data_IF_531062801570
#
_entry.id   IF_531062801570
#
_cell.length_a   1.000
_cell.length_b   1.000
_cell.length_c   1.000
_cell.angle_alpha   90.00
_cell.angle_beta   90.00
_cell.angle_gamma   90.00
#
_symmetry.space_group_name_H-M   'P 1'
#
loop_
_entity.id
_entity.type
_entity.pdbx_description
1 polymer ?
#
# COMPACT_ATOMS: atom_id res chain seq x y z
N UNK A 1 -0.22 -32.15 12.46
CA UNK A 1 -0.79 -31.60 11.19
C UNK A 1 -0.04 -30.94 10.60
N UNK A 2 0.40 -31.01 9.84
CA UNK A 2 0.89 -30.16 8.51
C UNK A 2 -0.01 -28.88 8.16
N UNK A 3 -0.27 -27.76 8.25
CA UNK A 3 -0.81 -26.32 7.80
C UNK A 3 -0.42 -26.24 7.04
N UNK A 4 -1.58 -26.10 5.75
CA UNK A 4 -1.21 -26.08 4.16
C UNK A 4 -1.22 -24.64 3.68
N UNK A 5 0.16 -24.52 3.71
CA UNK A 5 0.42 -22.50 2.87
C UNK A 5 -0.52 -22.50 1.84
N UNK A 6 -0.95 -21.32 1.68
CA UNK A 6 -1.26 -20.81 0.44
C UNK A 6 -0.93 -20.90 -0.56
N UNK A 7 -1.43 -21.03 -1.88
CA UNK A 7 -0.93 -21.26 -3.25
C UNK A 7 -1.47 -20.33 -4.42
N UNK A 8 -2.84 -19.73 -3.89
CA UNK A 8 -3.41 -19.03 -4.95
C UNK A 8 -3.17 -17.23 -4.90
N UNK A 9 -2.20 -16.69 -3.88
CA UNK A 9 -1.98 -15.23 -3.80
C UNK A 9 -0.20 -15.68 -3.91
N UNK A 10 0.65 -14.88 -5.26
CA UNK A 10 1.20 -14.95 -5.85
C UNK A 10 2.69 -13.47 -5.93
N UNK A 11 3.66 -13.48 -5.97
CA UNK A 11 4.33 -12.52 -5.87
C UNK A 11 3.84 -10.83 -7.26
N UNK A 12 2.76 -10.98 -7.92
CA UNK A 12 1.67 -10.41 -8.78
C UNK A 12 0.87 -10.26 -8.11
N UNK A 13 0.20 -10.41 -7.03
CA UNK A 13 -0.87 -9.76 -6.09
C UNK A 13 -0.27 -9.20 -5.00
N UNK A 14 0.79 -9.56 -4.67
CA UNK A 14 1.85 -8.89 -3.91
C UNK A 14 2.03 -7.26 -4.29
N UNK A 15 2.90 -7.59 -5.43
CA UNK A 15 2.93 -5.88 -6.12
C UNK A 15 1.25 -5.33 -6.37
N UNK A 16 0.58 -5.74 -6.98
CA UNK A 16 -0.79 -5.03 -6.99
C UNK A 16 -1.09 -4.68 -5.15
N UNK A 17 -1.24 -5.26 -4.31
CA UNK A 17 -1.18 -4.77 -3.20
C UNK A 17 -0.06 -3.63 -2.56
N UNK A 18 0.73 -3.70 -3.07
CA UNK A 18 1.70 -2.75 -3.41
C UNK A 18 1.41 -1.28 -3.90
N UNK A 19 1.09 -1.67 -4.95
CA UNK A 19 0.97 -0.38 -6.06
C UNK A 19 -0.19 0.38 -5.84
N UNK A 20 -1.41 -0.64 -5.50
CA UNK A 20 -2.85 0.20 -5.30
C UNK A 20 -2.21 1.02 -3.82
N UNK A 21 -1.62 0.33 -2.72
CA UNK A 21 -1.54 0.90 -1.67
C UNK A 21 -0.93 1.94 -1.55
N UNK A 22 0.22 1.98 -2.26
CA UNK A 22 1.27 3.41 -2.32
C UNK A 22 0.53 4.04 -3.72
N UNK A 23 -0.03 3.60 -4.52
CA UNK A 23 -0.45 4.84 -5.25
C UNK A 23 -1.59 6.01 -4.66
N UNK A 24 -2.66 4.99 -4.15
CA UNK A 24 -3.77 5.57 -3.39
C UNK A 24 -3.46 6.66 -2.17
N UNK A 25 -2.34 6.16 -1.45
CA UNK A 25 -1.89 6.49 -0.16
C UNK A 25 -0.77 7.85 -0.51
N UNK A 26 -0.06 7.92 -2.00
CA UNK A 26 0.38 8.66 -2.12
C UNK A 26 -0.62 9.95 -2.66
N UNK A 27 -1.55 9.74 -3.20
CA UNK A 27 -2.83 10.78 -3.98
C UNK A 27 -3.11 11.41 -2.84
N UNK A 28 -3.89 10.75 -1.63
CA UNK A 28 -4.52 11.35 -0.43
C UNK A 28 -3.68 12.16 0.42
N UNK A 29 -1.73 11.36 0.58
CA UNK A 29 -1.30 12.92 1.34
C UNK A 29 -0.52 14.21 0.06
N UNK A 30 -0.63 13.75 -0.84
CA UNK A 30 -0.19 14.73 -1.85
C UNK A 30 -1.09 15.76 -1.90
N UNK A 31 -2.31 15.24 -1.99
CA UNK A 31 -3.70 16.31 -2.12
C UNK A 31 -3.93 17.06 -0.96
N UNK A 32 -3.97 16.31 0.42
CA UNK A 32 -4.36 16.99 1.75
C UNK A 32 -3.35 18.02 1.52
N UNK A 33 -1.56 18.06 1.55
CA UNK A 33 -0.81 18.94 1.62
C UNK A 33 -1.16 20.13 0.58
N UNK A 34 -1.94 20.05 -0.41
CA UNK A 34 -2.22 21.23 -1.51
C UNK A 34 -3.80 21.50 -1.71
N UNK A 35 -4.82 20.71 -0.59
CA UNK A 35 -6.26 21.26 -0.66
C UNK A 35 -6.54 22.39 -0.87
N UNK A 36 -6.18 23.12 -0.22
CA UNK A 36 -5.93 24.58 -0.41
C UNK A 36 -5.37 25.60 -1.17
N UNK A 37 -4.48 25.19 -1.67
CA UNK A 37 -3.60 25.79 -2.76
C UNK A 37 -3.46 25.10 -3.92
N UNK A 38 -4.80 24.61 -4.42
CA UNK A 38 -4.31 23.46 -5.77
C UNK A 38 -3.40 23.81 -7.28
N UNK A 39 -3.33 24.82 -7.33
CA UNK A 39 -2.76 25.90 -8.19
C UNK A 39 -1.02 26.00 -8.04
N UNK A 40 -0.76 25.46 -6.72
CA UNK A 40 0.58 25.19 -6.50
C UNK A 40 1.22 23.84 -6.29
N UNK A 41 0.25 22.95 -7.13
CA UNK A 41 0.37 21.50 -6.86
C UNK A 41 1.02 21.09 -8.33
N UNK A 42 2.14 20.51 -8.46
CA UNK A 42 2.40 19.52 -9.42
C UNK A 42 1.24 18.50 -10.00
N UNK A 43 0.55 18.94 -11.65
CA UNK A 43 0.10 18.24 -11.77
C UNK A 43 0.69 16.35 -11.96
N UNK A 44 1.82 16.74 -12.59
CA UNK A 44 2.98 14.93 -12.47
C UNK A 44 2.52 14.37 -11.54
N UNK A 45 2.77 14.74 -10.08
CA UNK A 45 2.88 14.36 -8.79
C UNK A 45 1.25 13.60 -8.37
N UNK A 46 0.36 14.53 -8.49
CA UNK A 46 -0.67 14.09 -8.81
C UNK A 46 -1.13 12.88 -9.77
N UNK A 47 -1.27 13.02 -10.90
CA UNK A 47 -1.05 11.92 -11.80
C UNK A 47 -0.01 10.61 -11.72
N UNK A 48 0.88 10.68 -10.56
CA UNK A 48 1.50 9.59 -10.72
C UNK A 48 1.32 8.85 -9.44
N UNK A 49 0.50 9.13 -8.66
CA UNK A 49 -0.53 8.07 -7.78
C UNK A 49 -1.74 7.31 -8.81
N UNK A 50 -2.53 7.88 -9.31
CA UNK A 50 -2.75 6.89 -10.67
C UNK A 50 -2.39 5.92 -11.46
N UNK A 51 -0.57 6.55 -11.79
CA UNK A 51 -0.33 5.15 -12.75
C UNK A 51 0.17 4.61 -11.58
N UNK A 52 0.67 4.71 -10.83
CA UNK A 52 1.18 3.36 -9.54
C UNK A 52 -0.11 2.51 -9.41
N UNK A 53 -1.39 2.63 -9.64
CA UNK A 53 -2.35 2.12 -9.21
C UNK A 53 -2.56 1.24 -10.53
N UNK A 54 -2.74 1.77 -11.61
CA UNK A 54 -2.73 1.38 -13.15
C UNK A 54 -1.44 0.25 -13.46
N UNK A 55 -0.28 0.34 -12.98
CA UNK A 55 0.44 -0.39 -12.90
C UNK A 55 0.24 -1.58 -11.86
N UNK A 56 -0.27 -1.40 -10.88
CA UNK A 56 -0.83 -2.31 -9.89
C UNK A 56 -1.85 -3.56 -10.01
N UNK A 57 -2.93 -2.67 -10.81
CA UNK A 57 -3.79 -3.00 -11.47
C UNK A 57 -3.46 -4.14 -12.88
N UNK A 58 -2.70 -4.10 -13.49
CA UNK A 58 -1.88 -4.67 -14.61
C UNK A 58 -1.51 -5.60 -14.03
N UNK A 59 -0.62 -6.05 -13.04
CA UNK A 59 0.12 -6.99 -11.95
C UNK A 59 -0.91 -7.84 -11.85
N UNK A 60 -2.46 -7.66 -11.05
CA UNK A 60 -3.47 -8.54 -10.79
C UNK A 60 -4.18 -8.95 -12.06
N UNK A 61 -3.94 -7.93 -13.13
CA UNK A 61 -4.92 -8.83 -14.42
C UNK A 61 -4.30 -9.82 -15.08
N UNK A 62 -2.60 -9.37 -15.00
CA UNK A 62 -2.33 -10.72 -15.48
C UNK A 62 -1.53 -11.97 -14.74
N UNK A 63 -2.35 -12.14 -13.35
CA UNK A 63 -2.37 -13.28 -12.77
C UNK A 63 -3.68 -13.86 -13.08
N UNK A 64 -4.73 -13.22 -13.78
CA UNK A 64 -6.49 -13.68 -13.95
C UNK A 64 -5.89 -14.72 -15.63
N UNK A 65 -6.20 -16.04 -15.33
CA UNK A 65 -5.95 -16.92 -16.38
C UNK A 65 -7.30 -16.15 -17.78
N UNK A 66 -8.29 -15.27 -17.59
CA UNK A 66 -9.07 -15.12 -18.67
C UNK A 66 -9.11 -13.60 -17.94
N UNK A 67 -8.07 -12.91 -18.77
CA UNK A 67 -8.15 -11.43 -18.49
C UNK A 67 -9.40 -10.33 -19.10
N UNK A 68 -9.77 -11.11 -20.44
CA UNK A 68 -10.86 -10.62 -21.09
C UNK A 68 -12.19 -10.46 -20.35
N UNK A 69 -12.22 -11.24 -19.26
CA UNK A 69 -13.61 -11.75 -18.73
C UNK A 69 -13.44 -10.75 -17.49
N UNK A 70 -12.54 -10.00 -17.25
CA UNK A 70 -11.95 -9.42 -15.73
C UNK A 70 -13.21 -8.68 -15.51
N UNK A 71 -14.59 -7.39 -16.19
CA UNK A 71 -15.67 -7.09 -16.26
C UNK A 71 -16.67 -7.85 -15.44
N UNK A 72 -16.96 -9.18 -15.55
CA UNK A 72 -17.48 -9.97 -15.29
C UNK A 72 -17.32 -10.64 -13.69
N UNK A 73 -16.25 -9.88 -13.16
CA UNK A 73 -16.06 -10.06 -11.67
C UNK A 73 -17.00 -9.11 -10.81
N UNK A 74 -16.81 -7.78 -11.23
CA UNK A 74 -17.75 -6.87 -10.98
C UNK A 74 -18.90 -6.94 -10.91
N UNK A 75 -19.70 -8.34 -11.37
CA UNK A 75 -21.33 -8.20 -10.92
C UNK A 75 -21.74 -9.19 -9.80
N UNK A 76 -20.57 -9.42 -9.26
CA UNK A 76 -20.74 -10.25 -7.48
C UNK A 76 -20.14 -9.25 -6.49
N UNK A 77 -20.27 -7.49 -6.98
CA UNK A 77 -19.50 -7.01 -6.20
C UNK A 77 -20.42 -6.69 -4.56
N UNK A 78 -21.44 -7.03 -4.89
CA UNK A 78 -22.30 -7.68 -2.92
C UNK A 78 -21.51 -8.36 -2.30
N UNK A 79 -20.91 -9.75 -2.90
CA UNK A 79 -20.35 -10.96 -1.96
C UNK A 79 -18.63 -10.96 -1.87
N UNK A 80 -17.83 -10.44 -2.63
CA UNK A 80 -16.57 -10.17 -3.18
C UNK A 80 -16.14 -9.11 -2.84
N UNK A 81 -15.07 -8.89 -1.94
CA UNK A 81 -14.15 -7.90 -2.06
C UNK A 81 -12.97 -7.29 -3.02
N UNK A 82 -12.18 -8.34 -3.65
CA UNK A 82 -11.97 -9.00 -4.54
C UNK A 82 -12.70 -7.99 -5.88
N UNK A 83 -13.90 -8.23 -6.07
CA UNK A 83 -14.83 -7.67 -7.02
C UNK A 83 -15.36 -6.10 -6.33
N UNK A 84 -15.43 -5.62 -5.28
CA UNK A 84 -15.42 -4.33 -4.70
C UNK A 84 -14.21 -3.54 -5.00
N UNK A 85 -12.85 -4.13 -4.89
CA UNK A 85 -11.80 -3.55 -5.50
C UNK A 85 -11.54 -3.25 -6.75
N UNK A 86 -11.95 -4.28 -7.93
CA UNK A 86 -12.42 -3.97 -9.36
C UNK A 86 -12.85 -2.71 -9.34
N UNK A 87 -13.98 -2.72 -9.28
CA UNK A 87 -14.85 -1.44 -9.08
C UNK A 87 -13.90 -0.26 -8.16
N UNK A 88 -13.92 -0.32 -7.34
CA UNK A 88 -12.66 1.08 -6.43
C UNK A 88 -11.41 1.44 -7.34
N UNK A 89 -10.88 0.52 -8.08
CA UNK A 89 -9.75 0.97 -8.70
C UNK A 89 -10.36 1.36 -10.17
N UNK A 90 -11.40 0.83 -10.69
CA UNK A 90 -11.67 1.49 -11.91
C UNK A 90 -12.23 3.05 -11.68
N UNK A 91 -12.93 3.30 -10.50
CA UNK A 91 -13.64 4.75 -10.12
C UNK A 91 -12.10 5.62 -10.38
N UNK A 92 -11.21 5.01 -9.20
CA UNK A 92 -10.59 5.76 -8.79
C UNK A 92 -9.68 6.49 -10.11
N UNK A 93 -8.99 5.16 -11.20
CA UNK A 93 -8.24 5.76 -12.27
C UNK A 93 -9.12 6.69 -13.57
N UNK A 94 -10.63 6.28 -13.38
CA UNK A 94 -11.35 7.12 -14.43
C UNK A 94 -11.80 8.56 -13.95
N UNK A 95 -11.56 8.84 -12.43
CA UNK A 95 -11.84 9.89 -11.71
C UNK A 95 -10.05 10.59 -12.24
N UNK A 96 -8.87 10.01 -11.96
CA UNK A 96 -7.68 10.68 -12.67
C UNK A 96 -7.27 10.65 -14.35
N UNK A 97 -8.35 10.38 -14.78
CA UNK A 97 -8.26 10.53 -16.62
C UNK A 97 -9.25 12.01 -16.58
N UNK A 98 -10.44 11.90 -15.60
CA UNK A 98 -10.71 13.24 -15.73
C UNK A 98 -10.08 14.33 -15.37
N UNK A 99 -9.33 14.04 -14.48
CA UNK A 99 -7.99 15.20 -13.64
C UNK A 99 -7.13 15.74 -14.51
N UNK A 100 -6.79 14.61 -15.12
CA UNK A 100 -5.82 14.54 -16.77
C UNK A 100 -6.62 15.78 -17.90
N UNK A 101 -7.47 15.15 -18.45
CA UNK A 101 -8.04 16.11 -19.22
C UNK A 101 -8.40 17.57 -18.66
N UNK A 102 -8.87 17.64 -17.22
CA UNK A 102 -8.85 19.02 -16.89
C UNK A 102 -8.14 19.82 -16.55
N UNK A 103 -6.81 19.31 -16.52
CA UNK A 103 -5.76 20.15 -16.46
C UNK A 103 -5.05 20.11 -18.10
N UNK A 104 -5.61 19.38 -18.99
CA UNK A 104 -5.30 19.81 -20.63
C UNK A 104 -6.04 20.80 -21.16
N UNK A 105 -7.42 20.92 -21.04
CA UNK A 105 -8.48 21.85 -21.12
C UNK A 105 -8.21 23.26 -20.24
N UNK A 106 -7.27 23.05 -19.33
CA UNK A 106 -7.82 24.30 -18.54
C UNK A 106 -8.55 24.46 -17.62
N UNK A 107 -9.82 23.48 -17.42
CA UNK A 107 -10.79 23.47 -16.12
C UNK A 107 -10.36 23.53 -14.74
N UNK A 108 -10.07 24.58 -14.06
CA UNK A 108 -9.46 24.62 -12.96
C UNK A 108 -10.65 24.21 -11.68
N UNK A 109 -12.06 24.59 -12.17
CA UNK A 109 -13.00 23.93 -11.44
C UNK A 109 -13.20 22.48 -11.64
N UNK A 110 -12.77 22.30 -12.42
CA UNK A 110 -13.30 20.57 -12.68
C UNK A 110 -12.00 19.68 -11.91
N UNK A 111 -11.17 20.41 -11.91
CA UNK A 111 -9.68 19.77 -11.17
C UNK A 111 -9.98 20.02 -9.64
N UNK A 112 -10.85 21.06 -8.76
CA UNK A 112 -11.40 21.13 -6.95
C UNK A 112 -12.58 19.74 -7.05
N UNK A 113 -13.35 19.53 -8.24
CA UNK A 113 -14.22 18.82 -8.11
C UNK A 113 -13.80 17.31 -7.96
N UNK A 114 -13.24 17.06 -8.74
CA UNK A 114 -12.54 15.60 -9.08
C UNK A 114 -11.29 15.64 -8.37
N UNK A 115 -10.30 16.31 -7.53
CA UNK A 115 -9.33 16.49 -6.82
C UNK A 115 -10.11 15.63 -5.60
N UNK A 116 -11.40 16.02 -4.99
CA UNK A 116 -12.18 16.05 -3.61
C UNK A 116 -12.48 14.30 -4.17
N UNK A 117 -13.33 13.91 -5.13
CA UNK A 117 -13.70 12.91 -5.46
C UNK A 117 -12.74 11.63 -5.77
N UNK A 118 -11.69 12.25 -6.47
CA UNK A 118 -10.21 11.44 -6.08
C UNK A 118 -10.01 10.85 -4.89
N UNK A 119 -10.57 12.09 -3.70
CA UNK A 119 -9.47 11.35 -2.22
C UNK A 119 -10.56 10.07 -2.24
N UNK A 120 -12.15 10.81 -2.44
CA UNK A 120 -12.99 9.55 -1.26
C UNK A 120 -12.43 8.48 -2.40
N UNK A 121 -12.34 8.14 -3.42
CA UNK A 121 -11.90 6.87 -4.46
C UNK A 121 -10.64 6.48 -3.70
N UNK A 122 -9.68 7.12 -3.88
CA UNK A 122 -8.28 6.82 -3.03
C UNK A 122 -8.26 5.81 -1.73
N UNK A 123 -8.98 6.62 -1.26
CA UNK A 123 -9.23 6.26 0.60
C UNK A 123 -10.12 4.90 0.49
N UNK A 124 -10.96 4.54 -0.62
CA UNK A 124 -11.88 3.03 -1.12
C UNK A 124 -10.67 2.07 -1.24
N UNK A 125 -9.76 2.71 -2.29
CA UNK A 125 -8.71 1.78 -3.11
C UNK A 125 -7.53 1.32 -1.94
N UNK A 126 -7.71 2.21 -1.31
CA UNK A 126 -6.32 2.13 0.15
C UNK A 126 -6.61 0.82 1.18
N UNK A 127 -8.37 0.97 1.21
CA UNK A 127 -8.56 0.12 2.31
C UNK A 127 -9.01 -1.37 1.69
N UNK A 128 -9.76 -1.38 0.99
CA UNK A 128 -10.09 -2.67 -0.30
C UNK A 128 -8.43 -4.24 0.03
N UNK A 129 -7.46 -3.41 -0.22
CA UNK A 129 -6.22 -4.93 0.31
C UNK A 129 -6.54 -5.54 1.72
N UNK A 130 -7.03 -4.62 2.58
CA UNK A 130 -7.50 -5.18 4.06
C UNK A 130 -8.11 -5.92 3.93
N UNK A 131 -9.66 -5.55 3.69
CA UNK A 131 -10.65 -5.61 3.74
C UNK A 131 -10.65 -7.69 2.88
N UNK A 132 -10.03 -7.58 1.62
CA UNK A 132 -10.12 -8.72 0.81
C UNK A 132 -8.84 -9.82 1.56
N UNK A 133 -8.19 -9.23 2.23
CA UNK A 133 -7.51 -10.15 3.48
C UNK A 133 -8.33 -10.62 4.16
N UNK A 134 -8.98 -10.14 5.39
CA UNK A 134 -9.97 -10.16 5.96
C UNK A 134 -10.89 -10.82 5.69
N UNK A 135 -11.64 -11.08 4.36
CA UNK A 135 -12.47 -12.02 3.64
C UNK A 135 -12.07 -13.49 3.46
N UNK A 136 -10.59 -13.82 3.99
CA UNK A 136 -10.56 -14.95 3.82
C UNK A 136 -10.41 -15.22 5.12
N UNK A 137 -11.83 -15.94 4.96
CA UNK A 137 -12.18 -16.75 6.36
C UNK A 137 -11.07 -17.99 7.08
N UNK A 138 -10.67 -18.20 6.44
CA UNK A 138 -9.45 -19.47 6.97
C UNK A 138 -8.44 -19.36 7.35
N UNK A 139 -7.74 -18.05 7.15
CA UNK A 139 -6.70 -17.64 7.53
C UNK A 139 -6.93 -16.56 8.29
N UNK A 140 -6.61 -17.02 9.75
CA UNK A 140 -6.80 -16.13 11.10
C UNK A 140 -5.55 -15.02 11.02
N UNK A 141 -4.06 -15.03 10.58
CA UNK A 141 -3.24 -13.73 11.05
C UNK A 141 -3.87 -13.01 9.78
N UNK A 142 -4.69 -12.77 8.95
CA UNK A 142 -5.10 -11.78 7.63
C UNK A 142 -6.55 -11.12 8.34
N UNK A 143 -7.21 -12.18 9.85
CA UNK A 143 -8.12 -11.70 10.08
C UNK A 143 -7.84 -10.73 11.32
N UNK A 144 -7.05 -10.75 11.81
CA UNK A 144 -6.99 -9.56 13.34
C UNK A 144 -6.92 -8.67 12.60
N UNK A 145 -7.11 -7.63 13.68
CA UNK A 145 -7.10 -5.97 13.56
C UNK A 145 -5.87 -5.52 13.38
N UNK A 146 -4.87 -6.37 13.99
CA UNK A 146 -3.19 -5.64 14.08
C UNK A 146 -2.94 -5.65 13.11
N UNK A 147 -3.03 -7.25 12.14
CA UNK A 147 -2.48 -6.87 10.45
C UNK A 147 -2.76 -5.76 9.65
N UNK A 148 -4.52 -5.53 10.07
CA UNK A 148 -4.91 -4.63 9.02
C UNK A 148 -4.23 -3.28 9.55
N UNK A 149 -4.08 -3.11 10.28
CA UNK A 149 -3.43 -1.54 10.82
C UNK A 149 -1.92 -1.63 10.55
N UNK A 150 -0.96 -2.22 10.48
CA UNK A 150 0.15 -2.87 9.80
C UNK A 150 -0.16 -2.17 8.78
N UNK A 151 -0.90 -3.34 7.84
CA UNK A 151 -0.94 -2.69 6.40
C UNK A 151 -0.92 -1.91 5.85
N UNK A 152 -2.27 -0.66 6.55
CA UNK A 152 -2.54 0.44 6.35
C UNK A 152 -1.48 1.16 6.42
N UNK A 153 -0.91 1.59 7.72
CA UNK A 153 0.24 2.18 7.78
C UNK A 153 1.68 1.83 7.07
N UNK A 154 2.12 0.40 6.40
CA UNK A 154 2.71 0.25 5.41
C UNK A 154 2.40 0.94 4.23
N UNK A 155 1.41 0.95 3.95
CA UNK A 155 0.93 1.60 2.71
C UNK A 155 1.05 3.18 2.60
N UNK A 156 0.70 3.74 3.13
CA UNK A 156 0.88 5.53 3.51
C UNK A 156 2.52 5.53 3.83
N UNK A 157 3.00 4.50 4.74
CA UNK A 157 4.46 4.85 4.64
C UNK A 157 5.01 4.59 3.16
N UNK A 158 4.43 3.89 2.31
CA UNK A 158 5.07 3.36 1.03
C UNK A 158 4.92 5.17 0.12
N UNK A 159 3.32 5.22 0.55
CA UNK A 159 3.09 6.54 -0.05
C UNK A 159 3.66 7.72 0.06
N UNK A 160 4.00 7.97 1.21
CA UNK A 160 4.87 9.10 1.70
C UNK A 160 6.43 9.14 0.92
N UNK A 161 6.94 7.92 0.89
CA UNK A 161 7.98 7.78 0.75
C UNK A 161 8.25 8.17 -0.92
N UNK A 162 7.20 7.48 -1.52
CA UNK A 162 7.40 7.92 -3.29
C UNK A 162 7.40 9.18 -2.94
N UNK A 163 6.36 9.73 -2.68
CA UNK A 163 6.51 11.37 -2.61
C UNK A 163 7.80 12.02 -2.30
N UNK A 164 8.58 11.86 -1.54
CA UNK A 164 10.09 12.28 -1.01
C UNK A 164 10.72 11.85 -2.35
N UNK A 165 10.82 10.37 -3.27
CA UNK A 165 11.29 10.42 -4.33
C UNK A 165 11.41 11.06 -5.51
N UNK A 166 9.98 11.11 -5.65
CA UNK A 166 9.59 12.41 -7.09
C UNK A 166 9.38 13.94 -6.71
N UNK A 167 9.68 14.42 -5.17
CA UNK A 167 9.66 15.31 -5.38
C UNK A 167 11.28 16.20 -5.49
N UNK A 168 12.30 15.20 -5.19
CA UNK A 168 13.57 15.77 -5.91
C UNK A 168 13.14 15.77 -7.34
N UNK A 169 12.71 15.59 -8.45
CA UNK A 169 12.64 15.75 -9.67
C UNK A 169 11.30 16.36 -10.21
N UNK A 170 10.13 16.05 -9.43
CA UNK A 170 8.81 17.17 -10.07
C UNK A 170 8.33 18.14 -9.08
N UNK A 171 8.70 18.77 -8.00
CA UNK A 171 8.53 19.21 -6.93
C UNK A 171 9.63 19.85 -5.99
N UNK A 172 10.85 20.23 -5.90
CA UNK A 172 12.01 20.27 -4.78
C UNK A 172 11.63 20.89 -3.88
N UNK A 173 10.46 21.96 -3.83
CA UNK A 173 9.79 22.50 -2.57
C UNK A 173 9.71 22.26 -1.59
N UNK A 174 8.76 20.65 -1.84
CA UNK A 174 8.26 19.86 -0.73
C UNK A 174 9.15 18.95 -0.21
N UNK A 175 10.47 18.52 -1.24
CA UNK A 175 11.49 17.49 -0.38
C UNK A 175 11.46 17.21 1.20
N UNK A 176 11.72 18.40 1.93
CA UNK A 176 11.90 18.69 3.25
C UNK A 176 10.25 18.05 3.88
N UNK A 177 9.60 18.78 3.44
CA UNK A 177 8.19 18.16 4.32
C UNK A 177 7.56 17.00 3.73
N UNK A 178 8.29 16.24 3.06
CA UNK A 178 8.13 14.46 2.41
C UNK A 178 8.50 13.65 3.24
N UNK A 179 10.26 14.26 3.52
CA UNK A 179 10.95 13.37 4.34
C UNK A 179 10.36 13.52 5.89
N UNK A 180 9.43 14.83 6.15
CA UNK A 180 9.52 14.58 7.60
C UNK A 180 7.97 13.57 7.80
N UNK A 181 7.40 13.75 7.04
CA UNK A 181 6.05 13.01 6.68
C UNK A 181 6.58 11.32 6.63
N UNK A 182 7.55 11.07 5.78
CA UNK A 182 8.08 9.81 6.12
C UNK A 182 8.31 9.02 6.75
N UNK A 183 9.17 9.70 7.49
CA UNK A 183 9.85 9.65 8.98
C UNK A 183 9.07 8.99 9.77
N UNK A 184 7.94 10.01 10.15
CA UNK A 184 6.55 10.33 10.99
C UNK A 184 6.15 8.70 10.50
N UNK A 185 5.29 8.28 9.25
CA UNK A 185 5.02 6.83 8.82
C UNK A 185 5.75 5.99 8.86
N UNK A 186 7.14 5.87 8.71
CA UNK A 186 7.80 4.74 9.01
C UNK A 186 7.96 4.19 10.53
N UNK A 187 8.07 5.62 11.37
CA UNK A 187 8.50 5.47 12.88
C UNK A 187 6.61 4.11 13.23
N UNK A 188 5.64 5.19 12.73
CA UNK A 188 4.55 4.89 13.67
C UNK A 188 4.12 3.39 12.89
N UNK A 189 4.80 2.97 11.66
CA UNK A 189 5.06 1.56 10.74
C UNK A 189 5.46 0.67 11.90
N UNK A 190 6.65 0.90 12.23
CA UNK A 190 7.74 0.28 12.72
C UNK A 190 7.25 -0.01 14.37
N UNK A 191 6.72 1.13 15.18
CA UNK A 191 5.83 0.95 16.04
C UNK A 191 4.67 -0.38 16.11
N UNK A 192 3.96 0.26 15.10
CA UNK A 192 2.95 -1.18 15.51
C UNK A 192 2.72 -2.11 14.99
N UNK A 193 3.70 -2.61 14.38
CA UNK A 193 4.88 -3.86 13.44
C UNK A 193 5.20 -4.05 14.90
N UNK A 194 6.17 -3.85 15.59
CA UNK A 194 6.63 -4.22 16.84
C UNK A 194 5.62 -4.70 17.78
N UNK A 195 4.93 -3.92 18.14
CA UNK A 195 3.79 -3.57 19.35
C UNK A 195 3.01 -4.94 18.98
N UNK A 196 2.76 -5.18 17.80
CA UNK A 196 1.55 -6.41 17.33
C UNK A 196 2.46 -7.37 17.63
N UNK A 197 4.13 -7.67 16.91
CA UNK A 197 4.93 -8.50 16.76
C UNK A 197 4.72 -9.26 17.98
N UNK A 198 5.11 -8.32 19.54
CA UNK A 198 5.51 -8.36 20.80
C UNK A 198 3.97 -8.98 21.27
N UNK A 199 2.99 -8.66 20.86
CA UNK A 199 1.59 -9.61 21.17
C UNK A 199 1.29 -11.02 20.74
N UNK A 200 2.24 -11.25 19.83
CA UNK A 200 1.99 -12.50 19.42
C UNK A 200 2.96 -13.39 20.86
N UNK A 201 2.30 -14.73 20.77
CA UNK A 201 2.72 -15.92 21.29
C UNK A 201 4.42 -16.57 21.03
N UNK A 202 4.68 -17.34 21.57
CA UNK A 202 5.67 -18.65 20.94
C UNK A 202 5.58 -19.72 20.92
N UNK A 203 4.38 -19.97 21.24
CA UNK A 203 4.21 -21.40 21.40
C UNK A 203 3.60 -22.23 20.18
N UNK A 204 3.19 -21.56 19.10
CA UNK A 204 2.47 -22.36 17.88
C UNK A 204 3.19 -21.35 16.71
N UNK A 205 2.93 -22.65 15.54
CA UNK A 205 3.49 -22.47 14.16
C UNK A 205 3.35 -20.93 14.27
N UNK A 206 1.56 -20.68 13.94
CA UNK A 206 1.14 -19.87 13.27
C UNK A 206 1.50 -18.17 13.68
N UNK A 207 1.89 -18.58 15.27
CA UNK A 207 2.32 -17.19 16.29
C UNK A 207 3.88 -16.75 15.58
N UNK A 208 4.59 -17.93 14.92
CA UNK A 208 6.31 -18.02 14.97
C UNK A 208 6.37 -17.38 13.78
N UNK A 209 5.39 -17.69 12.27
CA UNK A 209 5.09 -17.26 11.03
C UNK A 209 4.73 -16.00 10.85
N UNK A 210 3.68 -15.39 11.91
CA UNK A 210 3.31 -14.28 11.61
C UNK A 210 4.42 -12.94 12.40
N UNK A 211 4.96 -13.61 13.33
CA UNK A 211 5.88 -13.05 13.96
C UNK A 211 7.23 -12.69 13.02
N UNK A 212 7.29 -13.32 12.03
CA UNK A 212 8.44 -13.25 11.04
C UNK A 212 7.89 -12.69 10.14
N UNK A 213 6.69 -12.68 9.36
CA UNK A 213 6.69 -11.99 8.56
C UNK A 213 6.35 -9.97 8.82
N UNK A 214 5.52 -10.20 10.38
CA UNK A 214 6.02 -8.50 10.80
C UNK A 214 7.22 -7.97 10.88
N UNK A 215 8.06 -8.94 11.59
CA UNK A 215 9.51 -8.64 11.52
C UNK A 215 10.03 -8.44 10.27
N UNK A 216 9.92 -8.88 9.30
CA UNK A 216 10.49 -8.59 7.93
C UNK A 216 10.22 -7.41 7.59
N UNK A 217 9.59 -6.26 8.12
CA UNK A 217 9.57 -4.70 7.74
C UNK A 217 10.55 -3.97 8.58
N UNK A 218 11.36 -4.49 9.71
CA UNK A 218 11.57 -4.01 10.69
C UNK A 218 13.04 -3.15 10.09
N UNK A 219 14.02 -4.11 9.63
CA UNK A 219 15.47 -4.12 8.89
C UNK A 219 15.29 -3.03 8.00
N UNK A 220 14.36 -3.34 6.59
CA UNK A 220 14.41 -2.18 5.66
C UNK A 220 13.84 -1.06 6.11
N UNK A 221 12.98 -1.00 6.89
CA UNK A 221 12.32 0.46 7.52
C UNK A 221 13.27 1.01 8.73
N UNK A 222 14.14 0.46 9.70
CA UNK A 222 15.16 1.62 10.12
C UNK A 222 16.24 1.98 9.47
N UNK A 223 16.71 1.32 8.55
CA UNK A 223 18.15 1.79 7.17
C UNK A 223 17.46 3.03 7.09
N UNK A 224 16.35 2.89 6.17
CA UNK A 224 15.41 4.29 5.69
C UNK A 224 15.34 4.97 6.32
N UNK A 225 15.32 4.85 7.91
CA UNK A 225 14.45 6.09 8.85
C UNK A 225 16.04 6.74 9.06
N UNK A 226 16.64 6.12 9.60
CA UNK A 226 18.77 5.87 9.60
C UNK A 226 18.87 7.12 8.40
N UNK A 227 18.53 6.88 7.15
CA UNK A 227 19.27 7.67 5.32
C UNK A 227 18.20 8.76 5.65
N UNK A 228 17.06 9.10 6.05
CA UNK A 228 16.26 9.96 6.17
C UNK A 228 16.43 11.19 6.74
N UNK A 229 17.07 10.65 8.24
CA UNK A 229 17.61 11.42 9.09
C UNK A 229 18.62 12.01 9.06
N UNK A 230 19.56 11.57 8.12
CA UNK A 230 20.93 11.93 7.32
C UNK A 230 20.57 13.07 6.53
N UNK A 231 19.22 12.30 5.98
CA UNK A 231 18.98 13.04 4.48
C UNK A 231 18.42 15.04 5.38
N UNK A 232 17.61 14.85 6.23
CA UNK A 232 17.51 16.12 7.11
C UNK A 232 18.58 17.05 7.53
N UNK A 233 19.58 16.42 8.04
CA UNK A 233 20.91 17.28 8.78
C UNK A 233 21.99 17.60 7.12
N UNK A 234 22.00 17.11 5.76
CA UNK A 234 22.29 17.71 5.04
C UNK A 234 21.94 18.88 4.25
N UNK A 235 22.90 19.78 4.42
CA UNK A 235 22.72 21.66 4.24
C UNK A 235 22.58 21.81 2.50
N UNK A 236 23.32 20.49 1.85
CA UNK A 236 23.44 20.24 0.37
C UNK A 236 22.32 19.81 -0.16
N UNK A 237 21.12 20.61 -1.02
CA UNK A 237 20.29 19.89 -1.60
C UNK A 237 20.45 18.90 -2.38
N UNK A 238 21.33 18.48 -3.36
CA UNK A 238 21.41 17.52 -4.25
C UNK A 238 21.88 16.52 -2.92
N UNK A 239 22.68 16.29 -2.41
CA UNK A 239 23.11 15.46 -1.19
C UNK A 239 21.82 14.69 -0.46
N UNK A 240 21.01 15.76 -0.20
CA UNK A 240 19.74 15.87 0.57
C UNK A 240 18.69 14.58 -0.24
N UNK A 241 18.18 15.18 -1.54
CA UNK A 241 17.34 14.69 -2.56
C UNK A 241 18.31 13.23 -2.65
N UNK A 242 19.88 12.69 -3.15
CA UNK A 242 20.52 11.99 -3.48
C UNK A 242 20.23 10.89 -2.12
N UNK A 243 20.36 10.69 -0.87
CA UNK A 243 20.03 10.14 0.29
C UNK A 243 18.48 9.81 0.34
N UNK A 244 17.47 10.83 0.40
CA UNK A 244 15.99 10.64 0.24
C UNK A 244 15.75 9.68 -0.52
N UNK A 245 16.44 9.47 -2.07
CA UNK A 245 15.67 8.29 -2.34
C UNK A 245 16.20 7.30 -2.46
N UNK A 246 17.54 6.82 -2.39
CA UNK A 246 18.23 5.59 -1.74
C UNK A 246 17.12 5.14 -0.06
N UNK A 247 16.76 6.12 0.38
CA UNK A 247 15.96 5.57 1.53
C UNK A 247 14.61 5.09 0.87
N UNK A 248 14.06 5.88 -0.07
CA UNK A 248 12.53 5.36 -0.49
C UNK A 248 12.69 4.04 -1.03
N UNK A 249 13.70 3.68 -1.57
CA UNK A 249 13.70 2.59 -2.40
C UNK A 249 13.86 1.77 -1.58
N UNK A 250 14.99 1.46 -0.27
CA UNK A 250 15.05 0.67 0.64
C UNK A 250 13.37 -0.02 1.71
N UNK A 251 13.16 1.37 2.11
CA UNK A 251 11.44 1.13 2.08
C UNK A 251 10.51 0.88 1.56
N UNK A 252 10.29 0.71 -0.44
CA UNK A 252 9.39 0.36 -0.88
C UNK A 252 9.90 -0.97 -1.03
N UNK A 253 11.00 -1.45 -1.22
CA UNK A 253 11.69 -2.53 -0.73
C UNK A 253 10.96 -3.71 0.18
N UNK A 254 11.51 -3.01 1.14
CA UNK A 254 10.77 -3.51 2.70
C UNK A 254 9.38 -3.93 2.74
N UNK A 255 8.91 -2.89 2.38
CA UNK A 255 6.98 -2.92 2.11
C UNK A 255 6.95 -4.23 0.68
N UNK A 256 7.55 -4.33 0.22
CA UNK A 256 7.16 -5.10 -0.70
C UNK A 256 7.63 -6.90 -0.41
N UNK A 257 8.83 -6.80 0.79
CA UNK A 257 9.36 -7.81 1.08
C UNK A 257 8.15 -8.60 2.34
N UNK A 258 7.09 -7.39 3.01
CA UNK A 258 6.19 -7.43 4.32
C UNK A 258 5.12 -8.13 3.45
N UNK A 259 4.93 -7.70 2.31
CA UNK A 259 3.49 -8.53 1.57
C UNK A 259 4.10 -9.55 1.17
N UNK A 260 4.96 -9.72 0.75
CA UNK A 260 5.67 -11.45 0.15
C UNK A 260 5.50 -12.26 1.48
N UNK A 261 5.62 -11.74 2.33
CA UNK A 261 5.94 -12.77 3.44
C UNK A 261 4.56 -12.88 4.25
N UNK A 262 3.61 -11.74 3.93
CA UNK A 262 2.60 -11.92 4.45
C UNK A 262 1.42 -12.84 3.70
N UNK A 263 1.24 -12.83 2.55
CA UNK A 263 0.56 -13.47 1.30
C UNK A 263 1.19 -14.76 2.14
N UNK A 264 2.72 -15.10 1.56
CA UNK A 264 2.66 -16.58 1.78
C UNK A 264 2.94 -17.01 3.13
N UNK A 265 2.66 -16.26 4.18
CA UNK A 265 2.52 -16.83 6.04
C UNK A 265 0.52 -17.21 6.11
N UNK A 266 -0.06 -17.13 5.21
CA UNK A 266 -0.99 -17.64 4.83
C UNK A 266 -1.20 -19.17 5.20
N UNK A 267 -1.52 -19.68 6.31
CA UNK A 267 -2.10 -20.99 6.27
C UNK A 267 -3.38 -20.96 6.55
N UNK A 268 -4.10 -22.67 5.79
CA UNK A 268 -5.51 -23.07 6.15
C UNK A 268 -5.07 -24.16 7.78
N UNK A 269 -6.00 -23.76 8.34
CA UNK A 269 -5.97 -24.72 9.34
C UNK A 269 -6.11 -26.29 8.65
N UNK A 270 -5.84 -27.83 9.28
CA UNK A 270 -5.89 -28.89 8.72
C UNK A 270 -7.46 -28.86 8.46
N UNK A 271 -8.16 -29.49 7.50
CA UNK A 271 -9.47 -30.34 6.89
C UNK A 271 -9.96 -31.18 8.10
N UNK A 272 -9.05 -31.87 8.53
CA UNK A 272 -8.81 -32.98 9.52
C UNK A 272 -8.90 -32.65 11.21
N UNK A 273 -10.22 -32.19 11.82
CA UNK A 273 -9.84 -32.06 13.04
C UNK A 273 -9.38 -33.38 13.87
N UNK A 274 -8.36 -33.52 14.39
CA UNK A 274 -7.51 -35.14 15.17
C UNK A 274 -8.41 -35.73 16.10
N UNK A 275 -9.51 -34.54 16.83
CA UNK A 275 -10.43 -34.52 17.99
C UNK A 275 -11.98 -35.66 17.38
N UNK A 276 -12.00 -35.59 16.37
CA UNK A 276 -12.85 -36.53 15.77
C UNK A 276 -12.98 -37.81 15.39
N UNK A 277 -11.08 -38.40 15.82
CA UNK A 277 -11.02 -39.54 15.75
C UNK A 277 -10.55 -40.27 17.00
N UNK A 278 -10.60 -39.73 17.75
CA UNK A 278 -10.35 -39.98 19.23
C UNK A 278 -11.71 -40.23 19.95
N UNK A 279 -12.12 -41.33 19.63
CA UNK A 279 -12.83 -42.40 20.42
C UNK A 279 -12.14 -43.62 21.21
#
# INVERSE_FOLDING_TARGET
MRAFRQKEFGGKVASDLLLSGAGSSMYILYYSLFSDRLNEASPAMILSGFAIVLIGLFFLLSELGRPRNFWRMAKNWRRSWMARGVIFNSLYLLDGLGIALAYALGYEGMIEILGALGLAFAALVLIYPVMLLRDAEDIELWRRAGSSIVILLSALSTGATIISAFSLFMQPSILKISIEISIALILATLLASSLYSSSLGRAEELEREAKKTFNSILLPYTISLALYALAIFSSQPSLQGGIALIASFIAIYGSLEFRLNLLGSGLHPPIVREDLFKK
#
